data_IF_362260773208
#
_entry.id   IF_362260773208
#
_cell.length_a   1.000
_cell.length_b   1.000
_cell.length_c   1.000
_cell.angle_alpha   90.00
_cell.angle_beta   90.00
_cell.angle_gamma   90.00
#
_symmetry.space_group_name_H-M   'P 1'
#
loop_
_entity.id
_entity.type
_entity.pdbx_description
1 polymer ?
#
# COMPACT_ATOMS: atom_id res chain seq x y z
N UNK A 1 13.62 31.28 27.90
CA UNK A 1 14.81 31.10 26.67
C UNK A 1 15.12 29.62 26.12
N UNK A 2 13.88 28.42 26.01
CA UNK A 2 14.81 26.91 25.60
C UNK A 2 14.67 26.57 24.75
N UNK A 3 14.99 26.97 23.57
CA UNK A 3 15.74 27.31 22.08
C UNK A 3 15.73 25.37 21.71
N UNK A 4 14.40 24.29 21.73
CA UNK A 4 14.30 23.45 21.46
C UNK A 4 14.43 22.90 19.76
N UNK A 5 15.26 23.40 19.43
CA UNK A 5 16.30 22.37 18.01
C UNK A 5 15.83 21.05 18.08
N UNK A 6 14.49 20.95 17.44
CA UNK A 6 14.10 19.51 16.87
C UNK A 6 15.51 19.25 16.41
N UNK A 7 16.13 18.01 16.62
CA UNK A 7 17.15 17.35 16.01
C UNK A 7 16.21 16.48 14.49
N UNK A 8 17.06 17.02 13.54
CA UNK A 8 17.27 16.51 11.94
C UNK A 8 17.53 14.69 12.39
N UNK A 9 16.16 14.59 12.98
CA UNK A 9 16.20 12.32 12.25
C UNK A 9 16.88 12.66 11.31
N UNK A 10 17.77 11.93 10.57
CA UNK A 10 18.62 11.79 9.50
C UNK A 10 17.17 11.00 9.19
N UNK A 11 16.45 10.45 7.37
CA UNK A 11 15.27 9.55 7.29
C UNK A 11 15.88 8.51 7.74
N UNK A 12 15.06 7.24 8.18
CA UNK A 12 15.22 5.81 8.20
C UNK A 12 16.32 5.35 6.97
N UNK A 13 16.90 4.42 7.22
CA UNK A 13 17.75 4.05 5.79
C UNK A 13 16.71 2.72 4.87
N UNK A 14 15.46 2.33 5.66
CA UNK A 14 14.73 1.64 5.03
C UNK A 14 13.08 2.30 5.20
N UNK A 15 12.54 2.05 3.95
CA UNK A 15 10.58 1.95 3.89
C UNK A 15 9.76 0.83 5.13
N UNK A 16 10.79 -0.04 5.08
CA UNK A 16 10.36 -1.73 5.29
C UNK A 16 11.97 -2.53 6.04
N UNK A 17 11.51 -2.33 7.17
CA UNK A 17 12.60 -3.43 7.98
C UNK A 17 11.29 -4.38 8.51
N UNK A 18 11.64 -5.45 8.41
CA UNK A 18 10.95 -6.83 9.38
C UNK A 18 11.92 -7.73 9.92
N UNK A 19 11.93 -8.33 10.49
CA UNK A 19 12.84 -9.06 11.40
C UNK A 19 11.86 -9.84 12.02
N UNK A 20 12.61 -11.58 12.03
CA UNK A 20 12.29 -12.31 12.45
C UNK A 20 10.74 -12.93 12.18
N UNK A 21 10.22 -11.92 11.58
CA UNK A 21 8.35 -12.24 10.97
C UNK A 21 7.81 -13.72 10.66
N UNK A 22 7.12 -14.22 11.60
CA UNK A 22 6.31 -15.43 11.54
C UNK A 22 5.15 -15.51 11.46
N UNK A 23 4.22 -16.30 10.99
CA UNK A 23 2.87 -16.00 10.91
C UNK A 23 1.98 -17.34 10.67
N UNK A 24 0.88 -17.71 11.80
CA UNK A 24 0.33 -19.77 11.35
C UNK A 24 -1.15 -19.16 11.57
N UNK A 25 -2.00 -19.92 11.08
CA UNK A 25 -3.41 -19.76 11.26
C UNK A 25 -4.19 -21.18 11.70
N UNK A 26 -5.02 -21.33 12.38
CA UNK A 26 -5.79 -22.11 12.63
C UNK A 26 -6.24 -22.63 11.87
N UNK A 27 -6.44 -24.13 11.28
CA UNK A 27 -7.86 -24.97 9.93
C UNK A 27 -8.07 -26.42 11.54
N UNK A 28 -9.52 -25.70 12.24
CA UNK A 28 -9.56 -26.62 13.46
C UNK A 28 -8.87 -26.41 14.42
N UNK A 29 -8.18 -27.67 14.94
CA UNK A 29 -7.38 -28.04 16.00
C UNK A 29 -5.76 -28.14 15.75
N UNK A 30 -5.64 -27.63 13.82
CA UNK A 30 -4.32 -27.77 13.41
C UNK A 30 -4.01 -26.16 12.87
N UNK A 31 -2.40 -26.54 13.64
CA UNK A 31 -1.85 -25.14 13.43
C UNK A 31 -1.09 -25.14 11.85
N UNK A 32 -1.05 -24.11 11.33
CA UNK A 32 -0.47 -24.73 9.43
C UNK A 32 0.32 -22.98 9.90
N UNK A 33 1.44 -23.15 10.14
CA UNK A 33 2.30 -22.20 9.84
C UNK A 33 3.13 -21.92 8.48
N UNK A 34 2.34 -20.41 7.77
CA UNK A 34 2.73 -20.19 7.12
C UNK A 34 3.88 -19.16 6.54
N UNK A 35 4.56 -18.51 7.14
CA UNK A 35 5.61 -17.53 7.83
C UNK A 35 6.31 -17.88 8.57
N UNK A 36 7.86 -18.40 8.51
CA UNK A 36 8.63 -18.77 9.20
C UNK A 36 9.88 -17.78 9.12
N UNK A 37 10.14 -17.29 10.76
CA UNK A 37 11.20 -16.61 10.85
C UNK A 37 11.85 -15.45 9.37
N UNK A 38 10.81 -14.54 9.01
CA UNK A 38 11.49 -13.73 7.71
C UNK A 38 11.68 -12.46 7.97
N UNK A 39 13.09 -12.27 7.22
CA UNK A 39 13.69 -11.21 7.87
C UNK A 39 14.11 -10.48 6.11
N UNK A 40 13.52 -9.22 6.33
CA UNK A 40 13.01 -8.32 5.10
C UNK A 40 13.61 -6.87 5.07
N UNK A 41 14.64 -5.92 4.56
CA UNK A 41 14.63 -4.22 4.43
C UNK A 41 14.85 -4.19 3.07
N UNK A 42 14.14 -3.05 3.32
CA UNK A 42 13.76 -2.51 1.71
C UNK A 42 14.39 -1.16 2.05
N UNK A 43 15.00 -0.52 0.81
CA UNK A 43 15.66 0.66 1.03
C UNK A 43 14.40 1.54 0.03
N UNK A 44 14.36 2.99 0.16
CA UNK A 44 14.09 3.77 -0.47
C UNK A 44 14.24 3.66 -1.82
N UNK A 45 13.22 3.69 -3.26
CA UNK A 45 13.46 3.62 -4.48
C UNK A 45 13.49 2.11 -4.92
N UNK A 46 13.72 1.38 -4.05
CA UNK A 46 14.21 -0.33 -4.05
C UNK A 46 13.05 -0.48 -4.66
N UNK A 47 13.14 -1.90 -5.29
CA UNK A 47 12.12 -2.68 -6.10
C UNK A 47 12.76 -3.99 -5.80
N UNK A 48 11.43 -4.89 -5.06
CA UNK A 48 11.46 -6.40 -4.63
C UNK A 48 10.41 -6.87 -5.26
N UNK A 49 11.23 -7.71 -6.01
CA UNK A 49 9.98 -9.27 -5.77
C UNK A 49 10.21 -10.49 -5.07
N UNK A 50 8.94 -10.83 -4.87
CA UNK A 50 8.70 -11.92 -4.04
C UNK A 50 8.15 -13.14 -4.87
N UNK A 51 8.60 -14.16 -5.23
CA UNK A 51 8.60 -14.98 -6.09
C UNK A 51 8.92 -16.45 -4.95
N UNK A 52 7.58 -17.43 -5.69
CA UNK A 52 7.85 -18.94 -4.78
C UNK A 52 6.54 -19.66 -5.53
N UNK A 53 5.97 -20.46 -5.20
CA UNK A 53 4.66 -21.30 -5.41
C UNK A 53 3.49 -20.67 -5.02
N UNK A 54 2.24 -21.41 -5.49
CA UNK A 54 0.95 -20.99 -4.89
C UNK A 54 1.21 -21.44 -3.36
N UNK A 55 0.70 -20.86 -2.39
CA UNK A 55 0.56 -21.36 -0.80
C UNK A 55 1.65 -21.21 -0.17
N UNK A 56 2.71 -21.18 -0.63
CA UNK A 56 3.86 -20.18 0.40
C UNK A 56 4.16 -18.92 0.59
N UNK A 57 2.64 -18.31 1.10
CA UNK A 57 2.50 -17.40 2.11
C UNK A 57 2.55 -15.95 1.40
N UNK A 58 3.29 -15.86 0.23
CA UNK A 58 3.54 -14.71 -0.38
C UNK A 58 2.38 -13.50 0.25
N UNK A 59 1.15 -13.69 -0.41
CA UNK A 59 -0.22 -13.35 0.04
C UNK A 59 -0.34 -12.56 1.54
N UNK A 60 0.32 -13.49 2.64
CA UNK A 60 -0.22 -13.29 3.85
C UNK A 60 1.55 -12.61 4.14
N UNK A 61 2.60 -12.72 3.63
CA UNK A 61 3.53 -11.36 3.74
C UNK A 61 3.16 -10.14 3.42
N UNK A 62 2.51 -9.98 2.04
CA UNK A 62 2.09 -8.74 1.52
C UNK A 62 0.54 -7.69 2.62
N UNK A 63 -0.10 -9.05 2.76
CA UNK A 63 -1.02 -8.42 3.84
C UNK A 63 -0.10 -7.99 5.19
N UNK A 64 0.68 -8.64 5.81
CA UNK A 64 1.16 -7.73 7.01
C UNK A 64 2.15 -6.81 6.83
N UNK A 65 2.79 -7.14 5.51
CA UNK A 65 3.49 -5.27 4.91
C UNK A 65 2.33 -4.03 4.39
N UNK A 66 1.62 -4.62 4.57
CA UNK A 66 -0.02 -3.70 3.64
C UNK A 66 -0.60 -3.34 4.94
N UNK A 67 -0.21 -3.83 6.51
CA UNK A 67 -0.63 -3.40 8.10
C UNK A 67 -2.40 -3.97 7.63
N UNK A 68 -2.55 -4.74 6.77
CA UNK A 68 -3.64 -5.58 6.78
C UNK A 68 -3.89 -6.64 7.97
N UNK A 69 -2.76 -7.23 7.92
CA UNK A 69 -3.20 -7.93 9.29
C UNK A 69 -1.77 -7.72 9.95
N UNK A 70 -1.59 -8.43 11.36
CA UNK A 70 -0.05 -8.13 11.99
C UNK A 70 0.43 -9.92 12.08
N UNK A 71 1.30 -9.55 12.27
CA UNK A 71 2.10 -10.82 12.16
C UNK A 71 2.08 -11.44 13.76
N UNK A 72 2.63 -12.93 13.76
CA UNK A 72 2.13 -13.51 15.17
C UNK A 72 3.52 -13.33 16.16
N UNK A 73 4.77 -12.94 15.25
CA UNK A 73 5.85 -12.92 16.35
C UNK A 73 6.95 -12.18 15.51
N UNK A 74 7.71 -11.28 15.69
CA UNK A 74 8.93 -11.06 14.88
C UNK A 74 8.40 -9.00 15.17
N UNK A 75 8.86 -8.11 13.98
CA UNK A 75 9.00 -7.04 14.31
C UNK A 75 8.77 -6.27 12.90
N UNK A 76 8.13 -5.08 12.58
CA UNK A 76 8.20 -4.68 11.61
C UNK A 76 8.05 -3.19 11.66
N UNK A 77 9.36 -2.31 11.12
CA UNK A 77 8.76 -1.20 11.24
C UNK A 77 8.71 -0.48 9.72
N UNK A 78 7.52 0.35 9.44
CA UNK A 78 7.29 1.16 8.19
C UNK A 78 7.85 2.33 8.36
N UNK A 79 8.91 2.52 7.61
CA UNK A 79 9.14 4.37 7.94
C UNK A 79 9.46 4.33 9.20
N UNK A 80 10.66 3.49 9.75
CA UNK A 80 11.22 3.43 11.00
C UNK A 80 10.16 3.72 12.04
N UNK A 81 9.18 3.31 12.15
CA UNK A 81 7.96 3.18 12.90
C UNK A 81 7.43 1.94 13.28
N UNK A 82 7.90 1.96 14.39
CA UNK A 82 7.24 -0.02 15.14
C UNK A 82 5.55 0.19 14.71
N UNK A 83 5.40 -0.82 13.90
CA UNK A 83 3.88 -0.75 13.65
C UNK A 83 3.09 -1.65 14.93
N UNK A 84 3.46 -2.75 15.66
CA UNK A 84 3.36 -3.67 16.72
C UNK A 84 2.73 -2.43 17.51
N UNK A 85 2.90 -1.20 17.94
CA UNK A 85 2.18 -0.71 18.75
C UNK A 85 0.67 0.01 17.85
N UNK A 86 0.58 -0.54 17.07
CA UNK A 86 -0.48 0.72 16.31
C UNK A 86 -1.70 -0.37 16.75
N UNK A 87 -3.15 0.44 16.91
CA UNK A 87 -4.08 0.33 17.22
C UNK A 87 -4.75 0.41 15.76
N UNK A 88 -6.57 -0.71 15.69
CA UNK A 88 -6.55 -0.02 14.85
C UNK A 88 -6.59 1.14 13.71
N UNK A 89 -7.08 2.09 14.38
CA UNK A 89 -7.23 3.44 13.73
C UNK A 89 -5.74 3.99 13.27
N UNK A 90 -4.87 3.84 14.10
CA UNK A 90 -3.39 3.94 14.07
C UNK A 90 -2.93 3.19 12.17
N UNK A 91 -3.12 1.83 12.71
CA UNK A 91 -3.07 0.98 10.84
C UNK A 91 -3.85 1.49 10.25
N UNK A 92 -5.02 1.99 10.35
CA UNK A 92 -5.53 2.74 9.07
C UNK A 92 -5.19 4.13 8.49
N UNK A 93 -4.80 4.15 9.41
CA UNK A 93 -4.06 5.66 9.26
C UNK A 93 -2.69 5.50 8.50
N UNK A 94 -1.88 4.56 8.55
CA UNK A 94 -0.48 4.42 8.41
C UNK A 94 -0.35 3.60 7.09
N UNK A 95 -1.68 3.06 7.16
CA UNK A 95 -2.19 2.61 5.04
C UNK A 95 -2.57 3.84 4.40
N UNK A 96 -3.01 4.70 5.09
CA UNK A 96 -3.84 5.85 3.93
C UNK A 96 -2.51 6.71 4.10
N UNK A 97 -1.66 6.92 4.63
CA UNK A 97 -0.71 8.12 4.69
C UNK A 97 0.87 7.44 4.06
N UNK A 98 1.40 6.19 4.25
CA UNK A 98 2.47 5.08 3.89
C UNK A 98 2.12 4.55 2.51
N UNK A 99 1.12 3.63 2.36
CA UNK A 99 0.69 2.36 1.51
C UNK A 99 -0.17 2.90 0.36
N UNK A 100 0.46 2.23 -1.25
CA UNK A 100 -0.08 2.35 -2.34
C UNK A 100 -0.80 0.96 -2.28
N UNK A 101 -1.65 0.28 -2.69
CA UNK A 101 -1.98 -1.18 -3.12
C UNK A 101 -2.59 -0.71 -4.44
N UNK A 102 -2.40 -1.92 -5.25
CA UNK A 102 -2.56 -2.02 -6.64
C UNK A 102 -2.78 -3.73 -6.22
N UNK A 103 -4.13 -4.13 -6.54
CA UNK A 103 -4.87 -5.95 -6.48
C UNK A 103 -4.86 -6.38 -7.53
N UNK A 104 -4.74 -7.14 -7.75
CA UNK A 104 -4.70 -8.11 -8.91
C UNK A 104 -6.44 -7.72 -9.70
N UNK A 105 -7.36 -8.09 -8.64
CA UNK A 105 -8.90 -7.70 -9.02
C UNK A 105 -9.28 -6.24 -9.33
N UNK A 106 -7.79 -5.34 -8.97
CA UNK A 106 -8.18 -3.87 -9.14
C UNK A 106 -8.86 -3.20 -8.25
N UNK A 107 -9.37 -4.07 -7.83
CA UNK A 107 -11.16 -3.08 -6.72
C UNK A 107 -11.20 -1.64 -6.72
N UNK A 108 -11.75 -1.52 -8.12
CA UNK A 108 -11.69 -0.10 -8.24
C UNK A 108 -13.25 -0.50 -7.87
N UNK A 109 -13.76 1.32 -7.74
CA UNK A 109 -15.54 1.57 -6.95
C UNK A 109 -16.30 1.52 -8.69
N UNK A 110 -17.07 0.43 -8.94
CA UNK A 110 -17.86 0.53 -10.21
C UNK A 110 -18.84 1.38 -10.73
N UNK A 111 -19.31 1.68 -9.47
CA UNK A 111 -20.63 3.31 -9.68
C UNK A 111 -20.09 4.34 -9.37
N UNK A 112 -18.27 4.63 -9.75
CA UNK A 112 -18.10 5.74 -9.59
C UNK A 112 -17.11 6.00 -10.52
N UNK A 113 -16.90 7.33 -11.58
CA UNK A 113 -15.88 7.40 -12.67
C UNK A 113 -14.75 7.11 -12.44
N UNK A 114 -13.88 7.24 -13.27
CA UNK A 114 -11.91 7.06 -13.23
C UNK A 114 -11.98 8.66 -12.10
N UNK A 115 -12.43 9.41 -12.17
CA UNK A 115 -11.63 10.78 -11.51
C UNK A 115 -11.97 10.50 -9.97
N UNK A 116 -13.17 9.85 -9.82
CA UNK A 116 -13.57 9.56 -8.53
C UNK A 116 -13.36 8.57 -8.05
N UNK A 117 -12.57 7.17 -8.16
CA UNK A 117 -11.59 6.25 -8.08
C UNK A 117 -10.34 6.76 -7.62
N UNK A 118 -9.70 7.51 -8.21
CA UNK A 118 -7.96 8.29 -8.44
C UNK A 118 -8.39 9.36 -6.74
N UNK A 119 -9.46 10.58 -7.09
CA UNK A 119 -9.25 11.11 -5.97
C UNK A 119 -9.43 10.49 -4.56
N UNK A 120 -10.11 9.66 -4.16
CA UNK A 120 -10.47 9.13 -2.99
C UNK A 120 -9.07 8.93 -1.85
N UNK A 121 -8.03 8.40 -2.24
CA UNK A 121 -7.29 8.66 -1.15
C UNK A 121 -6.93 10.11 -0.53
N UNK A 122 -7.32 11.28 -1.03
CA UNK A 122 -6.63 12.71 -1.38
C UNK A 122 -8.39 13.20 -0.54
N UNK A 123 -9.63 12.52 -0.73
CA UNK A 123 -10.40 12.61 0.37
C UNK A 123 -10.58 12.05 1.57
N UNK A 124 -9.87 11.14 1.65
CA UNK A 124 -9.59 10.64 2.74
C UNK A 124 -8.75 11.24 4.12
N UNK A 125 -7.48 11.81 3.53
CA UNK A 125 -6.49 12.93 3.70
C UNK A 125 -7.25 13.92 4.12
N UNK A 126 -8.31 14.70 3.80
CA UNK A 126 -8.83 16.20 3.39
C UNK A 126 -7.87 16.78 2.74
N UNK A 127 -7.48 16.77 2.02
CA UNK A 127 -6.95 17.55 0.80
C UNK A 127 -8.04 18.07 0.46
N UNK A 128 -8.02 19.51 0.06
CA UNK A 128 -8.85 21.02 -0.55
C UNK A 128 -9.58 20.07 -2.07
N UNK A 129 -10.57 20.58 -2.36
CA UNK A 129 -11.12 19.89 -3.24
C UNK A 129 -10.26 20.69 -4.73
N UNK A 130 -9.76 21.91 -4.74
CA UNK A 130 -9.19 22.33 -5.94
C UNK A 130 -7.87 21.71 -6.05
N UNK A 131 -7.36 21.85 -4.65
CA UNK A 131 -5.96 20.88 -5.12
C UNK A 131 -6.15 19.08 -5.60
N UNK A 132 -7.09 18.62 -5.29
CA UNK A 132 -7.02 17.71 -5.38
C UNK A 132 -7.53 17.37 -7.12
N UNK A 133 -8.03 18.06 -7.36
CA UNK A 133 -8.39 18.05 -8.89
C UNK A 133 -7.45 18.32 -9.89
N UNK A 134 -6.30 18.79 -10.02
CA UNK A 134 -4.98 19.36 -10.41
C UNK A 134 -4.57 18.07 -9.94
N UNK A 135 -3.67 17.58 -8.98
CA UNK A 135 -3.39 16.14 -8.56
C UNK A 135 -4.01 15.31 -9.12
N UNK A 136 -4.85 14.89 -9.51
CA UNK A 136 -5.88 14.02 -10.21
C UNK A 136 -5.14 13.95 -11.95
N UNK A 137 -5.91 15.39 -12.05
CA UNK A 137 -5.69 15.47 -13.50
C UNK A 137 -4.08 15.50 -13.91
N UNK A 138 -2.90 15.52 -13.30
CA UNK A 138 -1.25 15.10 -13.59
C UNK A 138 -1.54 13.65 -13.20
N UNK A 139 -1.51 13.18 -12.19
CA UNK A 139 -1.35 11.81 -12.36
C UNK A 139 -2.22 10.99 -13.49
N UNK A 140 -3.38 11.37 -13.78
CA UNK A 140 -3.79 10.77 -14.69
C UNK A 140 -3.15 10.91 -15.91
N UNK A 141 -2.59 12.11 -16.19
CA UNK A 141 -1.88 12.41 -17.73
C UNK A 141 -0.80 11.68 -17.39
N UNK A 142 -0.37 11.13 -16.61
CA UNK A 142 1.49 10.45 -16.18
C UNK A 142 1.00 9.24 -17.12
N UNK A 143 -0.22 8.84 -16.37
CA UNK A 143 -0.31 7.40 -16.53
C UNK A 143 -1.40 6.91 -17.92
N UNK A 144 -1.27 8.03 -19.00
CA UNK A 144 -2.45 8.32 -20.42
C UNK A 144 -3.64 8.11 -20.14
N UNK A 145 -4.34 8.69 -19.27
CA UNK A 145 -5.72 8.31 -18.55
C UNK A 145 -6.55 9.76 -18.84
N UNK A 146 -6.16 10.39 -19.27
CA UNK A 146 -6.72 12.28 -19.50
C UNK A 146 -7.59 12.11 -20.15
N UNK A 147 -8.45 11.27 -21.38
CA UNK A 147 -9.13 11.09 -22.31
C UNK A 147 -10.20 10.10 -21.20
N UNK A 148 -9.94 9.58 -20.74
CA UNK A 148 -10.86 8.61 -19.67
C UNK A 148 -11.37 9.31 -18.35
N UNK A 149 -10.78 10.16 -18.13
CA UNK A 149 -11.06 11.38 -16.33
C UNK A 149 -12.59 10.44 -16.13
N UNK A 150 -13.37 11.03 -16.99
CA UNK A 150 -14.49 11.25 -16.76
C UNK A 150 -16.01 9.32 -17.02
N UNK A 151 -14.58 8.85 -17.57
CA UNK A 151 -15.41 7.58 -18.10
C UNK A 151 -16.10 6.60 -16.86
N UNK A 152 -17.07 5.82 -17.40
CA UNK A 152 -16.98 4.68 -16.36
C UNK A 152 -16.50 3.68 -16.22
N UNK A 153 -16.23 3.23 -14.86
CA UNK A 153 -15.09 1.74 -14.49
C UNK A 153 -15.44 0.74 -15.35
N UNK A 154 -16.98 0.47 -15.43
CA UNK A 154 -17.53 -0.64 -16.86
C UNK A 154 -17.08 -0.55 -18.09
N UNK A 155 -16.74 0.95 -18.73
CA UNK A 155 -16.43 0.78 -19.77
C UNK A 155 -15.02 0.60 -20.25
N UNK A 156 -13.95 0.43 -19.84
CA UNK A 156 -12.63 0.23 -18.82
C UNK A 156 -11.96 -1.03 -19.82
N UNK A 157 -11.13 -1.11 -20.62
CA UNK A 157 -10.38 -2.49 -20.67
C UNK A 157 -9.67 -2.52 -19.62
N UNK A 158 -9.13 -3.91 -19.45
CA UNK A 158 -8.34 -4.48 -18.49
C UNK A 158 -7.13 -3.83 -18.21
N UNK A 159 -6.46 -3.54 -19.12
CA UNK A 159 -5.28 -2.43 -18.90
C UNK A 159 -5.62 -0.86 -18.77
N UNK A 160 -6.64 -0.61 -19.13
CA UNK A 160 -7.04 0.96 -18.29
C UNK A 160 -7.60 0.66 -16.99
N UNK A 161 -8.26 -0.26 -16.59
CA UNK A 161 -8.72 -0.39 -15.16
C UNK A 161 -7.21 -0.53 -14.51
N UNK A 162 -5.99 -1.38 -15.02
CA UNK A 162 -4.96 -1.22 -14.07
C UNK A 162 -4.36 -0.30 -13.94
N UNK A 163 -4.46 0.51 -15.50
CA UNK A 163 -3.71 2.17 -14.83
C UNK A 163 -4.50 2.94 -13.64
N UNK A 164 -5.82 2.81 -13.89
CA UNK A 164 -6.38 3.29 -13.15
C UNK A 164 -6.47 2.95 -11.23
N UNK A 165 -5.91 1.65 -10.90
CA UNK A 165 -6.01 1.17 -9.49
C UNK A 165 -4.35 1.93 -9.46
N UNK A 166 -3.13 1.76 -10.07
CA UNK A 166 -1.99 2.48 -10.61
C UNK A 166 -2.34 4.10 -9.66
N UNK A 167 -3.03 4.64 -10.61
CA UNK A 167 -2.81 5.93 -10.19
C UNK A 167 -3.62 6.52 -8.85
N UNK A 168 -4.52 5.55 -8.23
CA UNK A 168 -5.13 5.45 -7.22
C UNK A 168 -4.39 5.19 -6.06
N UNK A 169 -3.32 4.01 -6.52
CA UNK A 169 -2.29 4.18 -5.42
C UNK A 169 -0.71 5.12 -5.48
N UNK A 170 -0.69 5.50 -6.30
CA UNK A 170 0.28 6.75 -6.53
C UNK A 170 -0.05 8.12 -5.90
N UNK A 171 -1.34 8.45 -6.44
CA UNK A 171 -1.68 9.60 -5.88
C UNK A 171 -1.59 10.36 -4.88
N UNK A 172 -1.33 9.42 -3.56
CA UNK A 172 -1.28 9.62 -2.02
C UNK A 172 0.39 9.60 -2.01
N UNK A 173 1.43 9.90 -2.88
CA UNK A 173 2.86 9.35 -2.62
C UNK A 173 3.15 8.76 -1.70
N UNK A 174 2.90 7.20 -1.76
CA UNK A 174 3.05 6.44 -0.95
C UNK A 174 4.35 6.13 -0.51
N UNK A 175 5.22 5.97 0.60
CA UNK A 175 6.63 5.88 0.93
C UNK A 175 6.69 3.92 0.03
N UNK A 176 5.81 3.19 0.63
CA UNK A 176 5.91 1.62 -0.02
C UNK A 176 4.57 1.34 -0.91
N UNK A 177 4.55 0.91 -2.34
CA UNK A 177 4.13 0.34 -3.18
C UNK A 177 4.01 -0.72 -3.27
N UNK A 178 2.50 -1.89 -2.60
CA UNK A 178 2.60 -2.80 -2.77
C UNK A 178 1.84 -3.30 -4.07
N UNK A 179 2.38 -4.25 -4.95
CA UNK A 179 1.74 -4.97 -6.46
C UNK A 179 1.06 -6.40 -6.00
N UNK A 180 0.10 -6.86 -6.10
CA UNK A 180 -0.36 -8.30 -6.13
C UNK A 180 -0.51 -8.47 -7.51
N UNK A 181 -0.05 -9.04 -8.10
CA UNK A 181 0.08 -9.50 -9.74
C UNK A 181 0.02 -10.96 -9.94
N UNK A 182 -1.25 -11.11 -10.94
CA UNK A 182 -0.79 -12.40 -10.82
C UNK A 182 0.34 -13.01 -11.53
N UNK A 183 1.17 -14.52 -11.49
CA UNK A 183 1.98 -14.84 -12.09
C UNK A 183 0.83 -15.06 -13.67
N UNK A 184 1.02 -14.34 -14.91
CA UNK A 184 0.26 -15.09 -15.91
C UNK A 184 0.90 -16.57 -16.52
#
# INVERSE_FOLDING_TARGET
>A
MTDSRAAHAHPPAYSVDIQGVSQHFMQGDTRIDVLKNIDLKVRYGEVVAILGPSGSGKSTLLNILGLLSTPASGSYLLDGTDTATFNAAQRAEARLDSIGFVFQAFHLIEHKNVYRNVELPLIYRGVPKAERAQRVADTLALLGLSHRTDAPITTLSGGEKQRVAIARALIGEPALLLLSLIHI
#
